data_IF_999572284962
#
_entry.id   IF_999572284962
#
_cell.length_a   1.000
_cell.length_b   1.000
_cell.length_c   1.000
_cell.angle_alpha   90.00
_cell.angle_beta   90.00
_cell.angle_gamma   90.00
#
_symmetry.space_group_name_H-M   'P 1'
#
loop_
_entity.id
_entity.type
_entity.pdbx_description
1 polymer ?
#
# COMPACT_ATOMS: atom_id res chain seq x y z
N UNK A 1 10.68 14.67 0.17
CA UNK A 1 11.67 13.65 0.54
C UNK A 1 11.81 13.46 -0.73
N UNK A 2 12.99 13.02 -1.33
CA UNK A 2 13.28 12.95 -2.69
C UNK A 2 13.30 11.55 -3.27
N UNK A 3 13.23 11.13 -4.27
CA UNK A 3 12.92 9.55 -5.21
C UNK A 3 13.92 9.52 -5.98
N UNK A 4 14.02 8.40 -6.38
CA UNK A 4 15.18 7.79 -7.87
C UNK A 4 13.83 7.19 -8.22
N UNK A 5 14.13 7.54 -10.13
CA UNK A 5 13.28 6.77 -10.75
C UNK A 5 14.04 6.00 -11.74
N UNK A 6 14.09 4.62 -12.01
CA UNK A 6 14.74 3.87 -13.01
C UNK A 6 13.47 3.54 -13.96
N UNK A 7 13.81 4.02 -15.15
CA UNK A 7 12.78 3.63 -16.65
C UNK A 7 12.98 2.12 -16.42
N UNK A 8 11.79 1.48 -16.89
CA UNK A 8 11.53 -0.02 -17.16
C UNK A 8 11.46 -0.13 -18.65
N UNK A 9 10.87 -1.26 -18.79
CA UNK A 9 10.24 -1.84 -20.61
C UNK A 9 8.89 -1.76 -20.38
N UNK A 10 8.43 -0.63 -20.39
CA UNK A 10 6.65 -0.79 -21.04
C UNK A 10 6.15 -1.90 -21.57
N UNK A 11 6.88 -2.15 -22.40
CA UNK A 11 6.48 -3.16 -23.38
C UNK A 11 5.98 -4.79 -22.80
N UNK A 12 6.55 -5.05 -21.13
CA UNK A 12 6.64 -5.83 -20.28
C UNK A 12 4.90 -5.54 -19.75
N UNK A 13 3.68 -6.60 -19.72
CA UNK A 13 2.48 -6.59 -18.93
C UNK A 13 2.67 -5.94 -17.58
N UNK A 14 1.94 -5.25 -16.65
CA UNK A 14 1.91 -4.71 -15.25
C UNK A 14 1.80 -6.47 -14.65
N UNK A 15 0.82 -7.02 -15.03
CA UNK A 15 0.27 -8.37 -14.50
C UNK A 15 1.48 -9.40 -14.94
N UNK A 16 2.19 -9.63 -15.50
CA UNK A 16 3.96 -10.13 -16.04
C UNK A 16 4.81 -9.99 -15.15
N UNK A 17 4.91 -8.61 -14.56
CA UNK A 17 5.83 -7.72 -13.24
C UNK A 17 5.15 -8.54 -12.31
N UNK A 18 3.81 -8.30 -12.02
CA UNK A 18 3.60 -8.43 -10.55
C UNK A 18 3.60 -10.21 -10.11
N UNK A 19 3.18 -10.92 -11.13
CA UNK A 19 3.57 -11.89 -11.05
C UNK A 19 5.26 -12.90 -10.58
N UNK A 20 6.41 -11.98 -11.07
CA UNK A 20 7.39 -12.18 -10.09
C UNK A 20 7.97 -11.79 -8.66
N UNK A 21 6.70 -10.98 -8.35
CA UNK A 21 6.58 -10.30 -6.70
C UNK A 21 5.13 -11.24 -5.81
N UNK A 22 4.44 -11.86 -6.83
CA UNK A 22 3.58 -12.46 -5.96
C UNK A 22 3.62 -12.99 -4.45
N UNK A 23 4.76 -13.75 -4.65
CA UNK A 23 4.84 -14.53 -3.42
C UNK A 23 5.84 -13.47 -2.29
N UNK A 24 6.16 -12.42 -2.70
CA UNK A 24 6.60 -11.93 -1.63
C UNK A 24 5.66 -11.31 -0.79
N UNK A 25 6.39 -10.99 0.62
CA UNK A 25 5.88 -10.58 1.42
C UNK A 25 4.70 -8.82 1.58
N UNK A 26 3.52 -9.24 1.79
CA UNK A 26 2.77 -8.30 1.38
C UNK A 26 3.12 -7.54 0.20
N UNK A 27 2.75 -8.35 -0.67
CA UNK A 27 2.92 -7.77 -2.27
C UNK A 27 1.25 -7.29 -2.57
N UNK A 28 1.18 -6.17 -3.39
CA UNK A 28 0.17 -5.19 -3.51
C UNK A 28 0.40 -4.93 -4.85
N UNK A 29 -0.90 -4.89 -5.92
CA UNK A 29 -1.31 -4.55 -6.72
C UNK A 29 -2.75 -3.74 -6.61
N UNK A 30 -2.13 -2.59 -7.23
CA UNK A 30 -3.34 -1.32 -7.84
C UNK A 30 -3.16 -1.70 -9.23
N UNK A 31 -4.34 -2.16 -9.94
CA UNK A 31 -4.40 -2.25 -11.05
C UNK A 31 -5.81 -1.60 -11.58
N UNK A 32 -5.73 -0.79 -12.74
CA UNK A 32 -6.54 0.23 -13.48
C UNK A 32 -7.09 -0.01 -14.15
N UNK A 33 -7.04 -1.53 -14.78
CA UNK A 33 -7.25 -1.88 -15.65
C UNK A 33 -8.11 -1.39 -16.90
N UNK A 34 -6.22 -0.17 -17.30
CA UNK A 34 -6.82 0.78 -18.21
C UNK A 34 -7.38 0.47 -19.64
N UNK A 35 -7.32 -0.88 -20.14
CA UNK A 35 -7.35 -1.63 -21.18
C UNK A 35 -9.56 -1.03 -21.35
N UNK A 36 -9.79 -1.40 -20.27
CA UNK A 36 -11.21 -1.11 -20.51
C UNK A 36 -11.55 -0.05 -19.90
N UNK A 37 -10.73 0.83 -18.97
CA UNK A 37 -11.46 2.27 -18.44
C UNK A 37 -9.86 3.18 -18.96
N UNK A 38 -9.93 4.21 -20.03
CA UNK A 38 -8.92 4.76 -20.37
C UNK A 38 -8.49 5.85 -19.33
N UNK A 39 -9.66 6.44 -18.86
CA UNK A 39 -8.91 7.30 -17.33
C UNK A 39 -8.56 7.03 -16.18
N UNK A 40 -8.66 5.63 -16.28
CA UNK A 40 -7.55 4.72 -14.99
C UNK A 40 -6.16 5.03 -15.45
N UNK A 41 -5.11 6.05 -15.26
CA UNK A 41 -3.90 5.91 -15.64
C UNK A 41 -3.26 4.58 -15.30
N UNK A 42 -2.82 4.48 -13.81
CA UNK A 42 -1.75 3.85 -13.37
C UNK A 42 -1.92 2.67 -12.55
N UNK A 43 -1.40 1.57 -13.53
CA UNK A 43 -1.15 0.73 -11.76
C UNK A 43 0.00 0.94 -11.24
N UNK A 44 0.32 0.31 -9.58
CA UNK A 44 1.14 0.51 -9.00
C UNK A 44 1.19 -1.15 -8.08
N UNK A 45 2.70 -0.90 -8.16
CA UNK A 45 2.77 -2.69 -7.93
C UNK A 45 3.82 -2.34 -6.55
N UNK A 46 3.56 -2.91 -5.29
CA UNK A 46 5.13 -2.83 -4.40
C UNK A 46 4.88 -4.56 -3.49
N UNK A 47 6.03 -4.93 -2.42
CA UNK A 47 6.10 -5.60 -1.73
C UNK A 47 6.95 -5.63 -0.98
N UNK A 48 7.62 -6.29 0.21
CA UNK A 48 7.92 -6.23 1.44
C UNK A 48 8.00 -4.73 2.09
N UNK A 49 7.00 -4.08 2.81
CA UNK A 49 6.80 -2.96 3.49
C UNK A 49 7.80 -2.88 4.36
N UNK A 50 8.56 -1.97 4.76
CA UNK A 50 9.23 -1.81 5.75
C UNK A 50 8.80 -1.56 7.33
N UNK A 51 7.17 -1.55 7.52
CA UNK A 51 6.61 -1.23 8.59
C UNK A 51 4.96 -1.95 7.90
N UNK A 52 4.18 -2.73 8.90
CA UNK A 52 3.01 -3.34 8.91
C UNK A 52 2.09 -2.69 9.80
N UNK A 53 1.11 -1.82 9.62
CA UNK A 53 0.21 -1.64 10.29
C UNK A 53 -1.40 -2.27 10.41
N UNK A 54 -1.42 -2.99 11.69
CA UNK A 54 -2.52 -4.03 11.39
C UNK A 54 -3.23 -4.09 12.63
N UNK A 55 -4.99 -3.78 12.51
CA UNK A 55 -5.67 -3.93 13.36
C UNK A 55 -6.47 -5.30 13.57
N UNK A 56 -6.70 -6.14 14.39
CA UNK A 56 -7.59 -7.04 14.81
C UNK A 56 -7.68 -7.52 15.89
N UNK A 57 -8.76 -8.19 16.66
CA UNK A 57 -9.35 -8.48 17.83
C UNK A 57 -9.51 -6.90 18.50
N UNK A 58 -10.05 -5.91 18.24
CA UNK A 58 -10.15 -4.42 18.70
C UNK A 58 -8.48 -3.81 19.12
N UNK A 59 -7.36 -4.28 18.47
CA UNK A 59 -6.30 -4.20 18.96
C UNK A 59 -5.56 -3.45 17.73
N UNK A 60 -4.76 -2.24 17.70
CA UNK A 60 -4.09 -2.01 17.33
C UNK A 60 -2.47 -2.36 16.92
N UNK A 61 -1.69 -3.21 16.01
CA UNK A 61 -0.32 -3.42 16.41
C UNK A 61 0.37 -2.76 14.77
N UNK A 62 1.65 -2.68 15.28
CA UNK A 62 2.83 -2.26 14.84
C UNK A 62 4.06 -3.27 14.50
N UNK A 63 4.59 -3.88 13.09
CA UNK A 63 5.30 -4.91 12.67
C UNK A 63 6.30 -3.80 12.22
N UNK A 64 7.64 -3.96 12.24
CA UNK A 64 8.62 -3.18 11.55
C UNK A 64 9.67 -4.43 11.47
N UNK A 65 9.97 -4.17 9.83
CA UNK A 65 10.05 -5.52 9.03
C UNK A 65 9.91 -6.85 9.72
N UNK A 66 10.85 -7.80 9.86
CA UNK A 66 10.34 -8.81 10.30
C UNK A 66 10.28 -9.00 12.40
N UNK A 67 10.75 -8.07 13.09
CA UNK A 67 10.45 -7.72 14.37
C UNK A 67 8.68 -8.26 14.87
N UNK A 68 8.74 -9.21 15.88
CA UNK A 68 7.38 -9.25 17.04
C UNK A 68 6.43 -8.13 16.75
N UNK A 69 5.41 -8.55 16.36
CA UNK A 69 4.53 -7.50 16.53
C UNK A 69 4.18 -6.95 17.83
N UNK A 70 4.25 -5.07 18.03
CA UNK A 70 3.84 -4.45 18.97
C UNK A 70 2.84 -3.71 19.13
N UNK A 71 1.68 -4.12 19.92
CA UNK A 71 0.86 -3.06 20.51
C UNK A 71 1.03 -1.49 20.37
N UNK A 72 0.72 -0.91 19.77
CA UNK A 72 0.13 0.43 20.05
C UNK A 72 -0.81 0.72 20.88
N UNK A 73 -0.87 1.62 21.76
CA UNK A 73 -1.82 2.57 22.25
C UNK A 73 -2.90 3.42 21.31
N UNK A 74 -2.11 4.02 19.92
CA UNK A 74 -3.19 4.64 18.91
C UNK A 74 -4.24 4.02 18.13
N UNK A 75 -5.08 3.94 18.21
CA UNK A 75 -5.53 3.71 16.97
C UNK A 75 -5.37 3.42 15.50
N UNK A 76 -5.25 2.44 14.52
CA UNK A 76 -4.77 2.43 13.17
C UNK A 76 -4.87 3.28 12.65
N UNK A 77 -5.78 4.76 12.51
CA UNK A 77 -5.81 5.92 11.65
C UNK A 77 -4.49 6.48 12.32
N UNK A 78 -4.99 6.73 14.00
CA UNK A 78 -3.88 7.81 14.04
C UNK A 78 -1.82 7.34 14.20
N UNK A 79 -1.99 6.09 14.13
CA UNK A 79 -0.68 5.55 14.34
C UNK A 79 -0.46 5.70 12.53
N UNK A 80 -1.24 5.57 11.54
CA UNK A 80 -1.09 5.39 10.19
C UNK A 80 -0.14 6.51 10.21
N UNK A 81 -1.17 8.15 10.18
CA UNK A 81 -0.57 9.39 10.21
C UNK A 81 0.27 9.54 10.66
N UNK A 82 0.24 9.36 11.92
CA UNK A 82 2.12 9.71 13.02
C UNK A 82 3.09 8.80 11.90
N UNK A 83 2.98 7.99 11.33
CA UNK A 83 4.09 7.09 10.50
C UNK A 83 3.91 8.01 9.09
N UNK A 84 2.98 8.10 8.26
CA UNK A 84 3.41 9.05 7.33
C UNK A 84 3.66 10.58 7.50
N UNK A 85 3.86 11.28 8.97
CA UNK A 85 4.38 12.30 8.98
C UNK A 85 5.89 12.84 8.71
N UNK A 86 6.21 11.45 8.45
CA UNK A 86 7.63 11.27 7.64
C UNK A 86 7.92 11.11 6.58
N UNK A 87 6.71 10.49 5.67
CA UNK A 87 6.46 10.53 4.26
C UNK A 87 6.16 11.70 3.70
N UNK A 88 6.76 12.42 3.63
CA UNK A 88 6.90 13.79 2.77
C UNK A 88 6.67 14.07 1.54
N UNK A 89 5.62 13.74 0.27
CA UNK A 89 5.70 14.05 -0.98
C UNK A 89 5.88 15.47 -1.14
N UNK A 90 6.36 15.76 -2.44
CA UNK A 90 6.34 17.30 -3.36
C UNK A 90 5.18 16.86 -4.23
N UNK A 91 4.07 18.02 -3.81
CA UNK A 91 2.84 17.97 -4.40
C UNK A 91 2.82 18.00 -6.03
N UNK A 92 4.47 18.48 -6.61
CA UNK A 92 4.57 18.14 -7.98
C UNK A 92 5.26 17.20 -8.90
N UNK A 93 5.09 16.43 -8.08
CA UNK A 93 5.06 14.64 -8.52
C UNK A 93 4.31 14.28 -9.83
N UNK A 94 5.26 14.01 -10.75
CA UNK A 94 4.46 13.53 -11.69
C UNK A 94 3.71 11.74 -11.71
N UNK A 95 4.26 11.27 -10.62
CA UNK A 95 4.27 10.16 -10.53
C UNK A 95 2.98 10.09 -9.05
N UNK A 96 2.13 9.19 -8.67
CA UNK A 96 0.68 9.10 -8.40
C UNK A 96 1.56 8.58 -6.71
N UNK A 97 2.70 7.85 -6.62
CA UNK A 97 3.09 7.30 -5.27
C UNK A 97 4.47 7.16 -5.43
N UNK A 98 5.29 7.76 -4.64
CA UNK A 98 6.47 8.04 -4.53
C UNK A 98 7.44 7.31 -2.88
N UNK A 99 6.69 6.11 -2.45
CA UNK A 99 6.61 5.49 -1.06
C UNK A 99 5.76 6.04 -0.17
N UNK A 100 5.21 5.32 1.00
CA UNK A 100 3.87 5.59 1.83
C UNK A 100 3.30 4.47 1.88
N UNK A 101 2.28 4.41 2.64
CA UNK A 101 1.05 3.39 2.60
C UNK A 101 0.23 3.19 1.67
N UNK A 102 0.45 1.75 1.45
CA UNK A 102 -0.87 0.92 0.46
C UNK A 102 -1.61 -0.08 1.63
N UNK A 103 -2.76 -0.43 1.27
CA UNK A 103 -3.04 -1.70 2.27
C UNK A 103 -5.01 -1.20 1.99
N UNK A 104 -5.56 -2.06 2.86
CA UNK A 104 -6.91 -1.62 2.73
C UNK A 104 -7.93 -2.16 4.05
N UNK A 105 -9.12 -1.19 4.23
CA UNK A 105 -9.81 -1.26 5.26
C UNK A 105 -10.96 -1.90 5.31
N UNK A 106 -11.13 -3.09 5.69
CA UNK A 106 -12.79 -4.07 5.98
C UNK A 106 -13.98 -3.15 6.03
N UNK A 107 -14.80 -3.73 5.23
CA UNK A 107 -16.06 -2.69 5.81
C UNK A 107 -16.70 -2.83 7.64
N UNK A 108 -16.05 -4.09 7.75
CA UNK A 108 -16.18 -4.40 9.51
C UNK A 108 -15.87 -3.68 10.28
N UNK A 109 -14.57 -2.84 10.00
CA UNK A 109 -13.75 -1.68 10.48
C UNK A 109 -15.00 -0.53 10.96
N UNK A 110 -15.47 -0.23 9.52
CA UNK A 110 -17.01 0.48 9.85
C UNK A 110 -17.59 0.47 11.07
N UNK A 111 -17.96 -1.28 11.35
CA UNK A 111 -19.05 -1.62 12.85
C UNK A 111 -18.02 -1.10 13.71
N UNK A 112 -17.17 -1.06 13.60
CA UNK A 112 -15.91 -0.85 15.08
C UNK A 112 -16.13 0.61 15.33
N UNK A 113 -15.50 1.16 14.09
CA UNK A 113 -16.37 2.91 14.31
C UNK A 113 -17.16 3.57 14.67
N UNK A 114 -18.28 3.27 14.61
CA UNK A 114 -19.76 3.24 14.78
C UNK A 114 -20.53 2.14 15.55
N UNK A 115 -20.00 1.18 16.75
CA UNK A 115 -20.16 0.77 17.54
C UNK A 115 -21.11 -0.21 17.05
N UNK A 116 -21.73 -0.96 15.92
CA UNK A 116 -22.17 -1.23 15.59
C UNK A 116 -21.72 -3.55 15.69
N UNK A 117 -22.45 -4.07 17.02
CA UNK A 117 -22.31 -5.29 17.09
C UNK A 117 -22.53 -6.16 15.71
N UNK A 118 -21.12 -6.41 14.95
CA UNK A 118 -21.19 -7.73 14.35
C UNK A 118 -21.35 -9.00 14.66
N UNK A 119 -22.70 -9.22 14.20
CA UNK A 119 -23.33 -10.75 14.38
C UNK A 119 -22.82 -12.06 13.33
N UNK A 120 -21.67 -11.31 12.73
CA UNK A 120 -21.33 -12.80 11.67
C UNK A 120 -19.70 -12.60 11.47
N UNK A 121 -18.82 -12.74 12.79
CA UNK A 121 -17.55 -12.94 12.70
C UNK A 121 -17.28 -14.53 11.75
N UNK A 122 -17.19 -14.71 10.51
CA UNK A 122 -17.43 -15.24 9.66
C UNK A 122 -15.93 -15.59 9.43
N UNK A 123 -15.14 -14.41 9.22
CA UNK A 123 -13.45 -14.52 8.69
C UNK A 123 -13.23 -13.78 10.17
N UNK A 124 -11.30 -14.56 10.27
CA UNK A 124 -10.51 -14.50 10.83
C UNK A 124 -9.29 -13.54 9.63
N UNK A 125 -9.48 -12.43 9.75
CA UNK A 125 -8.43 -11.06 9.02
C UNK A 125 -8.39 -9.72 9.32
N UNK A 126 -8.01 -9.76 9.52
CA UNK A 126 -7.03 -7.97 9.84
C UNK A 126 -8.26 -6.84 9.38
N UNK A 127 -9.23 -6.32 10.02
CA UNK A 127 -10.13 -5.34 9.73
C UNK A 127 -9.33 -3.74 9.17
N UNK A 128 -8.22 -3.57 9.35
CA UNK A 128 -7.12 -3.05 9.29
C UNK A 128 -5.75 -3.51 8.81
N UNK A 129 -5.58 -3.64 7.72
CA UNK A 129 -3.75 -3.52 7.40
C UNK A 129 -3.68 -2.70 6.19
N UNK A 130 -2.43 -2.29 6.93
CA UNK A 130 -1.50 -1.32 5.81
C UNK A 130 -0.16 -1.58 6.21
N UNK A 131 0.51 -1.84 4.72
CA UNK A 131 1.98 -1.32 4.30
C UNK A 131 2.70 -0.33 4.08
N UNK A 132 3.76 -0.17 4.84
CA UNK A 132 4.46 1.29 4.73
C UNK A 132 5.87 1.01 3.67
N UNK A 133 5.82 1.08 2.32
CA UNK A 133 6.61 0.83 1.34
C UNK A 133 7.85 2.37 0.51
N UNK A 134 8.33 1.69 0.45
CA UNK A 134 10.03 2.52 0.27
C UNK A 134 10.73 2.93 -1.17
N UNK A 135 9.67 1.77 -2.08
CA UNK A 135 9.53 1.40 -3.52
C UNK A 135 7.74 1.29 -4.00
N UNK A 136 7.90 1.54 -5.89
CA UNK A 136 6.86 0.99 -6.05
C UNK A 136 7.22 0.82 -7.63
N UNK A 137 6.51 -0.28 -8.70
CA UNK A 137 6.81 -0.02 -9.56
C UNK A 137 5.04 0.86 -10.29
N UNK A 138 5.36 1.44 -11.45
CA UNK A 138 4.84 2.60 -11.66
C UNK A 138 4.04 2.43 -13.08
N UNK A 139 3.19 1.86 -13.49
CA UNK A 139 2.78 2.03 -15.58
C UNK A 139 2.23 3.39 -15.09
N UNK A 140 2.15 4.05 -16.54
CA UNK A 140 1.57 5.18 -16.59
C UNK A 140 1.51 4.86 -18.36
N UNK A 141 -0.11 4.31 -18.54
CA UNK A 141 -0.38 4.04 -19.49
C UNK A 141 -0.78 5.30 -20.19
N UNK A 142 -0.97 6.59 -20.05
CA UNK A 142 -1.12 7.55 -20.83
C UNK A 142 0.22 8.05 -21.29
N UNK A 143 1.18 8.00 -20.45
CA UNK A 143 2.73 7.98 -20.99
C UNK A 143 2.99 6.98 -22.01
N UNK A 144 2.95 6.03 -21.73
CA UNK A 144 3.13 4.42 -22.16
C UNK A 144 4.62 4.05 -21.50
N UNK A 145 4.97 4.40 -20.10
CA UNK A 145 5.78 4.33 -19.33
C UNK A 145 6.17 3.42 -18.04
N UNK A 146 6.87 3.29 -18.33
CA UNK A 146 7.08 2.11 -16.94
C UNK A 146 8.20 2.83 -15.59
N UNK A 147 8.31 2.63 -14.79
CA UNK A 147 9.24 3.06 -13.51
C UNK A 147 9.02 2.11 -12.18
N UNK A 148 10.66 1.63 -11.95
CA UNK A 148 10.99 1.88 -10.28
C UNK A 148 10.92 2.94 -9.67
N UNK A 149 10.73 3.44 -9.08
CA UNK A 149 10.62 4.33 -7.72
C UNK A 149 10.63 3.88 -6.22
N UNK A 150 12.21 4.39 -6.32
CA UNK A 150 12.48 4.13 -4.99
C UNK A 150 13.01 5.56 -4.15
N UNK A 151 12.47 5.19 -2.71
CA UNK A 151 12.55 6.98 -1.80
C UNK A 151 13.84 6.54 -1.58
N UNK A 152 14.56 8.01 -1.12
CA UNK A 152 15.61 8.08 -0.60
C UNK A 152 15.41 8.55 0.72
N UNK A 153 15.80 7.79 1.64
CA UNK A 153 16.15 8.53 2.78
C UNK A 153 17.26 9.37 2.77
#
# INVERSE_FOLDING_TARGET
MSYKLHQLDFSVPSMQVFESIKNEDWSIFLNSNSKNYPDQRFDILSAKPKKKIIFSDDNTYLINGDQQPKKSELCPFELLKKIMSDYKSNSNSEIPFSGGAIGYISYDYGNHLHNIKNKNKCFNHPLFAFGIYDWAIIYDYVQEKSFLCIMKK
#
